data_IF_836955049891
#
_entry.id   IF_836955049891
#
_cell.length_a   1.000
_cell.length_b   1.000
_cell.length_c   1.000
_cell.angle_alpha   90.00
_cell.angle_beta   90.00
_cell.angle_gamma   90.00
#
_symmetry.space_group_name_H-M   'P 1'
#
loop_
_entity.id
_entity.type
_entity.pdbx_description
1 polymer ?
#
# COMPACT_ATOMS: atom_id res chain seq x y z
N UNK A 1 67.68 -29.55 -36.66
CA UNK A 1 67.00 -30.78 -36.81
C UNK A 1 66.06 -30.79 -36.02
N UNK A 2 65.06 -30.76 -36.27
CA UNK A 2 63.69 -31.64 -37.01
C UNK A 2 62.95 -32.42 -35.69
N UNK A 3 62.11 -32.27 -36.04
CA UNK A 3 60.86 -32.20 -36.94
C UNK A 3 59.10 -32.12 -35.98
N UNK A 4 58.30 -30.85 -36.36
CA UNK A 4 57.34 -31.16 -35.61
C UNK A 4 56.49 -31.91 -37.45
N UNK A 5 55.12 -32.62 -37.17
CA UNK A 5 54.45 -33.68 -38.35
C UNK A 5 53.03 -32.59 -38.69
N UNK A 6 54.17 -31.88 -40.06
CA UNK A 6 53.20 -31.26 -40.85
C UNK A 6 51.77 -32.10 -40.74
N UNK A 7 50.62 -32.10 -40.63
CA UNK A 7 49.33 -32.48 -40.92
C UNK A 7 49.23 -31.68 -42.13
N UNK A 8 50.16 -32.28 -43.20
CA UNK A 8 49.60 -31.47 -44.78
C UNK A 8 48.41 -32.21 -44.97
N UNK A 9 47.42 -31.55 -45.11
CA UNK A 9 46.43 -31.58 -45.82
C UNK A 9 47.26 -31.61 -47.21
N UNK A 10 47.07 -32.85 -47.84
CA UNK A 10 47.24 -33.03 -49.42
C UNK A 10 45.83 -32.42 -50.18
N UNK A 11 45.34 -31.03 -49.93
CA UNK A 11 44.62 -30.58 -50.44
C UNK A 11 44.55 -31.07 -51.99
N UNK A 12 43.17 -31.34 -52.72
CA UNK A 12 43.34 -32.14 -54.18
C UNK A 12 43.19 -31.36 -54.94
N UNK A 13 44.14 -29.99 -54.63
CA UNK A 13 44.42 -28.84 -55.59
C UNK A 13 44.84 -29.48 -57.23
N UNK A 14 45.63 -30.27 -57.17
CA UNK A 14 45.97 -31.17 -58.22
C UNK A 14 45.16 -31.87 -59.32
N UNK A 15 43.43 -32.23 -58.49
CA UNK A 15 42.28 -32.34 -59.45
C UNK A 15 41.63 -31.42 -59.89
N UNK A 16 41.37 -30.36 -59.43
CA UNK A 16 40.67 -29.43 -59.77
C UNK A 16 41.45 -28.34 -60.55
N UNK A 17 42.59 -28.17 -60.50
CA UNK A 17 43.53 -27.62 -61.71
C UNK A 17 43.42 -28.03 -63.20
N UNK A 18 43.54 -29.91 -63.05
CA UNK A 18 43.57 -30.59 -63.93
C UNK A 18 42.12 -30.78 -64.84
N UNK A 19 40.78 -30.64 -63.95
CA UNK A 19 39.90 -30.48 -64.12
C UNK A 19 39.43 -29.15 -64.77
N UNK A 20 40.18 -27.66 -64.10
CA UNK A 20 39.59 -26.44 -64.62
C UNK A 20 40.33 -26.24 -65.86
N UNK A 21 41.47 -27.42 -66.26
CA UNK A 21 42.32 -26.88 -67.84
C UNK A 21 41.69 -27.23 -68.76
N UNK A 22 40.82 -28.96 -68.51
CA UNK A 22 40.08 -29.56 -69.19
C UNK A 22 38.80 -28.97 -69.79
N UNK A 23 38.33 -28.36 -68.81
CA UNK A 23 37.13 -27.54 -69.33
C UNK A 23 37.70 -25.98 -70.07
N UNK A 24 38.65 -25.76 -69.87
CA UNK A 24 39.44 -24.39 -70.58
C UNK A 24 39.47 -25.04 -71.98
N UNK A 25 39.87 -25.98 -72.03
CA UNK A 25 40.31 -26.89 -73.37
C UNK A 25 39.23 -27.10 -73.90
N UNK A 26 38.08 -27.38 -73.62
CA UNK A 26 36.80 -27.85 -73.86
C UNK A 26 36.31 -26.61 -74.37
N UNK A 27 36.40 -25.55 -74.11
CA UNK A 27 36.01 -24.08 -74.68
C UNK A 27 36.20 -23.59 -75.97
N UNK A 28 37.42 -23.83 -75.99
CA UNK A 28 38.66 -23.72 -77.38
C UNK A 28 38.50 -24.87 -78.47
N UNK A 29 37.57 -25.44 -78.15
CA UNK A 29 37.51 -26.73 -79.24
C UNK A 29 36.58 -27.33 -79.78
N UNK A 30 35.91 -27.37 -80.78
CA UNK A 30 34.40 -27.92 -81.40
C UNK A 30 34.74 -28.68 -82.15
N UNK A 31 34.29 -30.67 -81.01
CA UNK A 31 32.71 -30.52 -81.33
C UNK A 31 32.24 -30.76 -80.13
N UNK A 32 31.12 -30.36 -79.15
CA UNK A 32 30.25 -30.70 -78.20
C UNK A 32 30.36 -31.99 -77.27
N UNK A 33 30.15 -32.93 -78.37
CA UNK A 33 30.05 -34.70 -77.71
C UNK A 33 31.42 -35.15 -77.26
N UNK A 34 32.74 -34.44 -77.35
CA UNK A 34 33.93 -35.26 -77.16
C UNK A 34 33.93 -34.88 -74.98
N UNK A 35 33.79 -33.52 -75.37
CA UNK A 35 33.46 -33.43 -73.72
C UNK A 35 32.89 -34.16 -72.46
N UNK A 36 31.73 -34.27 -72.52
CA UNK A 36 31.75 -35.53 -71.64
C UNK A 36 32.43 -36.54 -71.27
N UNK A 37 32.51 -37.17 -72.68
CA UNK A 37 33.77 -38.94 -73.08
C UNK A 37 34.69 -38.37 -72.35
N UNK A 38 35.30 -36.68 -72.38
CA UNK A 38 36.73 -36.99 -71.65
C UNK A 38 36.64 -36.65 -70.40
N UNK A 39 35.70 -36.21 -69.79
CA UNK A 39 35.33 -35.90 -68.65
C UNK A 39 35.37 -37.45 -67.75
N UNK A 40 34.00 -38.23 -68.33
CA UNK A 40 33.74 -39.96 -68.21
C UNK A 40 35.25 -40.39 -68.11
N UNK A 41 36.22 -40.20 -68.57
CA UNK A 41 37.52 -41.07 -68.87
C UNK A 41 38.36 -40.80 -67.74
N UNK A 42 38.18 -39.13 -67.50
CA UNK A 42 38.83 -38.33 -66.45
C UNK A 42 38.88 -38.96 -65.20
N UNK A 43 36.98 -38.99 -64.91
CA UNK A 43 36.74 -39.51 -63.44
C UNK A 43 36.59 -40.59 -63.32
N UNK A 44 36.48 -41.87 -64.58
CA UNK A 44 37.49 -43.29 -64.40
C UNK A 44 38.63 -43.83 -64.14
N UNK A 45 39.14 -42.64 -64.69
CA UNK A 45 40.53 -42.68 -64.40
C UNK A 45 41.23 -41.97 -62.76
N UNK A 46 40.50 -40.90 -62.41
CA UNK A 46 40.51 -40.77 -61.28
C UNK A 46 39.82 -41.17 -59.77
N UNK A 47 38.64 -42.33 -60.41
CA UNK A 47 38.36 -43.24 -59.50
C UNK A 47 39.21 -44.49 -59.09
N UNK A 48 39.77 -45.12 -60.70
CA UNK A 48 40.44 -46.16 -60.45
C UNK A 48 42.06 -45.44 -59.53
N UNK A 49 42.77 -44.08 -59.67
CA UNK A 49 43.73 -43.30 -58.84
C UNK A 49 43.20 -43.67 -57.34
N UNK A 50 42.38 -43.41 -57.20
CA UNK A 50 41.47 -43.23 -55.74
C UNK A 50 41.50 -44.98 -55.10
N UNK A 51 40.89 -46.16 -56.40
CA UNK A 51 41.04 -46.92 -55.88
C UNK A 51 41.90 -47.85 -55.88
N UNK A 52 43.94 -46.96 -56.54
CA UNK A 52 44.88 -47.37 -55.89
C UNK A 52 45.17 -47.36 -54.92
N UNK A 53 44.15 -48.90 -53.84
CA UNK A 53 44.66 -48.65 -52.51
C UNK A 53 46.84 -48.88 -52.95
N UNK A 54 47.31 -47.79 -52.14
CA UNK A 54 48.62 -47.97 -51.95
C UNK A 54 48.86 -49.54 -51.78
N UNK A 55 50.36 -49.61 -52.25
CA UNK A 55 50.71 -50.83 -51.61
C UNK A 55 50.98 -51.35 -50.15
N UNK A 56 50.63 -52.05 -49.95
CA UNK A 56 50.47 -52.16 -48.32
C UNK A 56 51.66 -51.65 -47.46
N UNK A 57 51.43 -50.65 -47.40
CA UNK A 57 52.64 -49.59 -46.49
C UNK A 57 53.28 -50.82 -45.71
N UNK A 58 54.73 -51.40 -45.96
CA UNK A 58 54.70 -53.00 -44.92
C UNK A 58 54.03 -52.68 -43.51
N UNK A 59 53.65 -53.04 -43.06
CA UNK A 59 53.50 -53.17 -41.55
C UNK A 59 54.42 -52.58 -40.95
N UNK A 60 54.30 -51.53 -40.30
CA UNK A 60 55.24 -50.68 -39.08
C UNK A 60 55.67 -52.23 -38.70
N UNK A 61 56.87 -52.16 -38.75
CA UNK A 61 57.64 -53.18 -37.83
C UNK A 61 56.98 -53.64 -36.87
N UNK A 62 56.47 -54.62 -36.76
CA UNK A 62 55.29 -54.60 -35.18
C UNK A 62 55.92 -55.31 -33.94
N UNK A 63 57.43 -55.43 -34.28
CA UNK A 63 58.66 -55.51 -33.63
C UNK A 63 59.33 -54.37 -32.90
N UNK A 64 59.04 -53.20 -32.91
CA UNK A 64 59.41 -51.79 -32.66
C UNK A 64 58.68 -51.47 -31.41
N UNK A 65 58.96 -51.46 -30.20
CA UNK A 65 58.08 -51.37 -28.74
C UNK A 65 57.31 -50.20 -28.98
N UNK A 66 55.96 -50.53 -28.86
CA UNK A 66 54.90 -49.37 -28.96
C UNK A 66 55.57 -48.71 -27.83
N UNK A 67 56.10 -47.70 -28.02
CA UNK A 67 56.84 -46.81 -27.16
C UNK A 67 55.65 -45.28 -26.81
N UNK A 68 54.85 -45.15 -27.33
CA UNK A 68 53.43 -44.50 -27.49
C UNK A 68 52.58 -44.91 -26.73
N UNK A 69 52.35 -46.02 -26.68
CA UNK A 69 51.07 -46.44 -26.03
C UNK A 69 50.67 -46.38 -24.38
N UNK A 70 52.03 -46.41 -23.72
CA UNK A 70 51.62 -46.04 -22.10
C UNK A 70 51.77 -44.82 -21.97
N UNK A 71 52.58 -43.88 -22.53
CA UNK A 71 52.09 -42.08 -22.44
C UNK A 71 51.26 -41.87 -23.01
N UNK A 72 49.80 -42.46 -24.05
CA UNK A 72 48.72 -42.25 -24.28
C UNK A 72 47.89 -42.43 -23.93
N UNK A 73 48.05 -43.69 -23.08
CA UNK A 73 47.54 -44.28 -21.66
C UNK A 73 47.36 -43.49 -20.24
N UNK A 74 48.55 -42.85 -19.98
CA UNK A 74 48.75 -41.70 -18.80
C UNK A 74 48.14 -40.46 -19.08
N UNK A 75 48.35 -39.53 -20.51
CA UNK A 75 47.26 -38.56 -20.87
C UNK A 75 46.18 -39.07 -21.21
N UNK A 76 45.43 -40.08 -21.33
CA UNK A 76 44.03 -40.42 -20.80
C UNK A 76 43.30 -40.47 -19.83
N UNK A 77 44.17 -41.08 -19.22
CA UNK A 77 44.15 -41.19 -17.60
C UNK A 77 43.89 -39.52 -16.72
N UNK A 78 44.33 -39.00 -17.39
CA UNK A 78 45.14 -37.44 -16.53
C UNK A 78 44.12 -36.74 -17.22
N UNK A 79 43.39 -36.97 -18.49
CA UNK A 79 42.10 -36.09 -19.00
C UNK A 79 41.45 -36.85 -18.45
N UNK A 80 40.99 -37.65 -18.78
CA UNK A 80 39.86 -38.19 -17.69
C UNK A 80 39.20 -37.84 -16.12
N UNK A 81 40.55 -37.65 -15.26
CA UNK A 81 40.71 -37.27 -13.85
C UNK A 81 40.36 -35.50 -14.04
N UNK A 82 40.94 -35.02 -15.26
CA UNK A 82 40.39 -33.36 -15.05
C UNK A 82 39.48 -32.99 -15.37
N UNK A 83 38.63 -34.20 -16.28
CA UNK A 83 37.44 -34.08 -16.77
C UNK A 83 36.27 -33.69 -15.69
N UNK A 84 36.51 -35.23 -14.99
CA UNK A 84 35.95 -35.63 -13.63
C UNK A 84 36.03 -34.54 -12.85
N UNK A 85 37.34 -33.70 -12.64
CA UNK A 85 37.53 -33.07 -11.20
C UNK A 85 36.83 -31.59 -11.92
N UNK A 86 36.94 -30.70 -13.17
CA UNK A 86 36.42 -30.09 -13.64
C UNK A 86 34.81 -30.22 -13.39
N UNK A 87 34.31 -31.54 -13.72
CA UNK A 87 32.31 -31.81 -13.84
C UNK A 87 32.42 -31.41 -12.51
N UNK A 88 32.84 -31.59 -11.10
CA UNK A 88 32.75 -31.68 -9.56
C UNK A 88 32.71 -30.23 -9.67
N UNK A 89 33.79 -29.57 -9.80
CA UNK A 89 33.71 -28.08 -9.55
C UNK A 89 32.88 -27.47 -10.52
N UNK A 90 32.67 -27.54 -11.54
CA UNK A 90 30.94 -26.78 -12.51
C UNK A 90 30.18 -27.16 -11.72
N UNK A 91 29.77 -28.02 -11.09
CA UNK A 91 28.31 -28.69 -10.55
C UNK A 91 28.15 -28.05 -9.33
N UNK A 92 28.84 -28.04 -8.26
CA UNK A 92 29.24 -27.12 -7.03
C UNK A 92 29.06 -25.40 -7.36
N UNK A 93 29.87 -24.94 -8.75
CA UNK A 93 29.36 -23.59 -9.08
C UNK A 93 27.88 -23.50 -9.62
N UNK A 94 27.55 -24.14 -10.26
CA UNK A 94 25.86 -24.09 -10.62
C UNK A 94 25.27 -24.56 -9.39
N UNK A 95 25.49 -25.03 -7.97
CA UNK A 95 24.43 -25.22 -6.92
C UNK A 95 24.69 -23.75 -6.20
N UNK A 96 26.07 -23.42 -6.31
CA UNK A 96 26.08 -22.06 -5.82
C UNK A 96 25.52 -20.52 -6.50
N UNK A 97 24.94 -20.77 -7.63
CA UNK A 97 24.19 -19.90 -8.28
C UNK A 97 23.49 -20.61 -8.45
N UNK A 98 22.64 -21.40 -7.95
CA UNK A 98 21.58 -21.76 -7.72
C UNK A 98 20.71 -21.12 -6.43
N UNK A 99 21.70 -21.26 -5.19
CA UNK A 99 21.62 -21.02 -3.56
C UNK A 99 21.00 -18.98 -3.73
N UNK A 100 22.31 -18.32 -4.74
CA UNK A 100 22.18 -17.10 -4.93
C UNK A 100 21.23 -16.27 -5.60
N UNK A 101 20.55 -17.47 -6.88
CA UNK A 101 19.41 -16.81 -7.23
C UNK A 101 17.87 -16.97 -6.01
N UNK A 102 17.93 -18.20 -5.77
CA UNK A 102 16.72 -18.30 -4.59
C UNK A 102 16.68 -17.29 -3.88
N UNK A 103 17.65 -17.12 -2.91
CA UNK A 103 18.12 -16.25 -2.12
C UNK A 103 17.68 -14.79 -2.61
N UNK A 104 18.19 -14.28 -3.63
CA UNK A 104 17.69 -13.04 -3.94
C UNK A 104 16.56 -13.04 -4.75
N UNK A 105 15.62 -13.92 -4.99
CA UNK A 105 14.60 -13.88 -4.98
C UNK A 105 13.64 -13.77 -4.09
N UNK A 106 13.89 -14.44 -2.88
CA UNK A 106 13.27 -14.49 -1.64
C UNK A 106 13.54 -13.14 -1.00
N UNK A 107 14.33 -12.22 -0.83
CA UNK A 107 15.10 -10.88 -0.27
C UNK A 107 14.59 -9.60 -1.52
N UNK A 108 13.86 -9.66 -2.44
CA UNK A 108 13.18 -9.50 -3.52
C UNK A 108 11.55 -9.21 -3.09
N UNK A 109 11.58 -10.64 -2.63
CA UNK A 109 10.09 -10.82 -2.17
C UNK A 109 9.72 -10.06 -0.64
N UNK A 110 10.72 -10.63 -0.02
CA UNK A 110 11.03 -9.82 1.42
C UNK A 110 10.92 -8.58 1.71
N UNK A 111 11.75 -7.82 0.79
CA UNK A 111 11.76 -6.35 0.18
C UNK A 111 10.47 -5.63 -0.15
N UNK A 112 10.16 -6.07 -1.08
CA UNK A 112 8.75 -5.77 -2.07
C UNK A 112 7.64 -5.67 -0.86
N UNK A 113 7.56 -7.12 0.09
CA UNK A 113 6.64 -6.99 1.26
C UNK A 113 6.55 -5.71 2.25
N UNK A 114 7.86 -5.73 2.22
CA UNK A 114 8.29 -4.66 3.46
C UNK A 114 8.00 -2.77 3.26
N UNK A 115 8.29 -3.18 2.05
CA UNK A 115 7.58 -1.82 1.30
C UNK A 115 6.82 -1.42 1.32
N UNK A 116 5.62 -2.38 1.00
CA UNK A 116 4.22 -2.10 0.39
C UNK A 116 3.46 -2.00 1.86
N UNK A 117 4.07 -3.03 2.74
CA UNK A 117 3.56 -2.51 4.90
C UNK A 117 3.85 -1.75 5.09
N UNK A 118 4.81 -1.20 4.65
CA UNK A 118 5.37 -0.08 5.38
C UNK A 118 4.29 1.53 4.73
N UNK A 119 4.42 1.35 3.33
CA UNK A 119 3.44 2.50 2.78
C UNK A 119 2.24 2.10 3.16
N UNK A 120 1.62 1.10 3.65
CA UNK A 120 -0.09 0.89 4.14
C UNK A 120 0.54 1.63 5.50
N UNK A 121 0.92 1.38 6.71
CA UNK A 121 1.11 1.54 7.48
C UNK A 121 1.10 3.41 7.61
N UNK A 122 1.82 4.00 6.84
CA UNK A 122 2.58 5.51 6.56
C UNK A 122 0.74 6.02 6.24
N UNK A 123 0.05 5.36 5.56
CA UNK A 123 -1.22 5.83 5.22
C UNK A 123 -1.96 5.97 6.23
N UNK A 124 -1.76 4.59 6.97
CA UNK A 124 -2.97 4.22 8.16
C UNK A 124 -2.53 5.50 9.31
N UNK A 125 -1.24 5.80 9.40
CA UNK A 125 -0.74 6.82 10.80
C UNK A 125 -1.89 8.25 9.94
N UNK A 126 -1.34 8.73 8.70
CA UNK A 126 -2.19 10.21 8.22
C UNK A 126 -3.29 9.91 8.78
N UNK A 127 -4.53 9.27 8.70
CA UNK A 127 -5.75 9.15 8.75
C UNK A 127 -5.78 9.31 10.33
N UNK A 128 -5.03 7.99 11.31
CA UNK A 128 -5.20 8.62 12.77
C UNK A 128 -4.40 9.93 12.87
N UNK A 129 -3.34 10.66 12.41
CA UNK A 129 -3.54 12.14 12.85
C UNK A 129 -4.32 12.95 12.22
N UNK A 130 -4.95 12.62 11.15
CA UNK A 130 -5.93 13.82 10.34
C UNK A 130 -7.49 13.74 11.81
N UNK A 131 -7.54 12.62 12.01
CA UNK A 131 -8.74 12.42 12.72
C UNK A 131 -8.84 12.76 14.29
N UNK A 132 -7.28 13.01 14.76
CA UNK A 132 -6.82 13.25 16.21
C UNK A 132 -6.43 14.99 16.52
N UNK A 133 -6.65 15.86 15.30
CA UNK A 133 -6.59 17.07 15.18
C UNK A 133 -6.86 17.85 16.13
N UNK A 134 -8.26 17.56 16.61
CA UNK A 134 -8.90 18.25 18.05
C UNK A 134 -8.07 17.68 19.77
N UNK A 135 -7.19 18.79 19.94
CA UNK A 135 -6.29 19.09 21.21
C UNK A 135 -7.26 18.32 22.74
N UNK A 136 -8.59 18.15 22.77
CA UNK A 136 -9.65 17.98 23.27
C UNK A 136 -9.93 16.52 23.19
N UNK A 137 -9.95 16.06 24.54
CA UNK A 137 -10.62 14.38 24.49
C UNK A 137 -12.27 14.68 23.96
N UNK A 138 -12.10 13.92 23.05
CA UNK A 138 -13.46 14.10 22.16
C UNK A 138 -14.64 13.67 22.96
N UNK A 139 -14.34 12.41 23.95
CA UNK A 139 -15.01 12.51 24.90
C UNK A 139 -15.40 13.22 26.11
N UNK A 140 -14.53 14.13 26.43
CA UNK A 140 -14.75 14.30 27.65
C UNK A 140 -15.90 16.02 27.14
N UNK A 141 -15.22 16.11 25.91
CA UNK A 141 -15.99 17.41 25.64
C UNK A 141 -17.40 17.00 25.62
N UNK A 142 -17.48 15.86 24.62
CA UNK A 142 -18.81 15.50 24.11
C UNK A 142 -19.61 15.23 24.79
N UNK A 143 -19.56 14.73 26.62
CA UNK A 143 -20.50 14.21 27.19
C UNK A 143 -20.24 15.49 28.47
N UNK A 144 -19.09 16.53 28.85
CA UNK A 144 -19.92 17.89 28.88
C UNK A 144 -20.54 18.69 27.75
N UNK A 145 -20.73 18.36 26.70
CA UNK A 145 -21.61 18.97 25.24
C UNK A 145 -23.16 18.78 26.01
N UNK A 146 -23.06 17.03 25.67
CA UNK A 146 -24.75 16.16 26.17
C UNK A 146 -25.07 17.48 27.89
N UNK A 147 -24.06 17.13 28.82
CA UNK A 147 -25.08 17.23 30.11
C UNK A 147 -25.73 19.06 29.96
N UNK A 148 -24.78 19.85 29.10
CA UNK A 148 -24.88 21.42 29.31
C UNK A 148 -26.42 21.57 28.02
N UNK A 149 -26.66 20.67 27.06
CA UNK A 149 -27.60 20.58 26.50
C UNK A 149 -28.69 20.42 27.28
N UNK A 150 -28.72 19.11 27.75
CA UNK A 150 -29.96 18.55 28.76
C UNK A 150 -30.20 19.61 29.68
N UNK A 151 -29.59 20.47 30.41
CA UNK A 151 -29.81 21.41 30.74
C UNK A 151 -30.57 22.50 30.44
N UNK A 152 -29.62 23.65 28.88
CA UNK A 152 -30.53 24.40 28.44
C UNK A 152 -31.77 23.63 27.59
N UNK A 153 -31.59 22.56 27.44
CA UNK A 153 -33.34 22.32 26.99
C UNK A 153 -34.33 22.01 28.37
N UNK A 154 -33.67 21.57 29.38
CA UNK A 154 -34.70 22.00 30.40
C UNK A 154 -35.03 23.04 30.61
N UNK A 155 -34.25 24.08 31.27
CA UNK A 155 -34.22 25.67 31.00
C UNK A 155 -35.46 26.36 29.59
N UNK A 156 -35.21 25.72 28.56
CA UNK A 156 -36.60 26.12 27.57
C UNK A 156 -37.34 25.91 27.87
N UNK A 157 -38.03 24.45 28.14
CA UNK A 157 -38.56 23.65 28.88
C UNK A 157 -39.80 24.33 30.09
N UNK A 158 -38.62 25.12 30.75
CA UNK A 158 -39.60 25.48 32.41
C UNK A 158 -39.66 27.00 31.22
N UNK A 159 -39.13 27.44 30.65
CA UNK A 159 -39.30 29.15 30.45
C UNK A 159 -40.76 29.19 29.44
N UNK A 160 -40.87 27.83 28.58
CA UNK A 160 -42.21 27.43 28.00
C UNK A 160 -43.39 27.49 28.70
N UNK A 161 -43.74 26.59 29.88
CA UNK A 161 -44.26 26.89 30.88
C UNK A 161 -44.64 27.88 31.68
N UNK A 162 -43.53 28.79 31.70
CA UNK A 162 -43.70 30.22 32.51
C UNK A 162 -44.71 31.25 31.40
N UNK A 163 -44.27 31.17 30.30
CA UNK A 163 -44.95 31.81 29.20
C UNK A 163 -46.29 31.31 28.96
N UNK A 164 -46.72 30.31 28.90
CA UNK A 164 -48.06 29.61 29.03
C UNK A 164 -48.67 29.93 30.66
N UNK A 165 -48.04 30.61 31.14
CA UNK A 165 -48.38 30.94 32.98
C UNK A 165 -49.14 32.62 32.22
N UNK A 166 -48.13 33.14 31.99
CA UNK A 166 -48.46 34.04 32.02
C UNK A 166 -49.33 34.09 30.67
N UNK A 167 -49.55 33.80 29.67
CA UNK A 167 -50.76 33.82 29.03
C UNK A 167 -51.88 33.40 29.71
N UNK A 168 -52.08 33.18 30.48
CA UNK A 168 -53.83 32.61 31.56
C UNK A 168 -53.98 34.42 32.49
N UNK A 169 -52.59 34.60 32.96
CA UNK A 169 -52.75 35.97 33.37
C UNK A 169 -53.44 37.28 33.23
N UNK A 170 -53.04 37.19 31.57
CA UNK A 170 -53.50 38.15 30.60
C UNK A 170 -54.57 38.11 30.11
N UNK A 171 -55.22 36.66 30.23
CA UNK A 171 -56.34 36.31 29.72
C UNK A 171 -57.81 36.99 31.17
N UNK A 172 -56.80 36.64 32.34
CA UNK A 172 -57.35 37.00 33.51
C UNK A 172 -57.93 38.47 33.67
N UNK A 173 -56.29 39.23 33.07
CA UNK A 173 -56.66 40.57 33.14
C UNK A 173 -57.62 41.06 32.25
N UNK A 174 -57.22 40.43 30.68
CA UNK A 174 -58.89 40.91 30.34
C UNK A 174 -60.08 41.22 30.82
N UNK A 175 -60.31 39.90 31.23
CA UNK A 175 -61.38 39.80 31.80
C UNK A 175 -62.22 40.68 32.90
N UNK A 176 -61.00 41.48 33.52
CA UNK A 176 -60.87 42.36 34.30
C UNK A 176 -61.21 43.77 33.47
N UNK A 177 -60.58 43.86 32.43
CA UNK A 177 -60.69 45.30 31.91
C UNK A 177 -62.18 45.05 30.74
N UNK A 178 -62.69 43.64 30.66
CA UNK A 178 -64.18 43.43 30.24
C UNK A 178 -65.19 44.13 31.41
N UNK A 179 -64.71 43.52 32.72
CA UNK A 179 -65.52 43.81 34.18
C UNK A 179 -65.73 45.86 34.29
N UNK A 180 -64.47 46.43 33.91
CA UNK A 180 -64.09 47.65 33.88
C UNK A 180 -64.73 48.50 33.14
N UNK A 181 -64.86 47.98 31.64
CA UNK A 181 -65.61 48.55 30.60
C UNK A 181 -67.18 48.45 30.86
N UNK A 182 -67.75 47.88 31.61
CA UNK A 182 -69.18 47.26 31.99
C UNK A 182 -69.43 48.14 33.05
N UNK A 183 -68.58 48.71 34.46
CA UNK A 183 -68.83 49.80 35.28
C UNK A 183 -68.85 51.02 34.65
N UNK A 184 -67.92 51.67 33.79
CA UNK A 184 -67.88 52.71 32.94
C UNK A 184 -69.24 52.93 32.22
N UNK A 185 -69.52 51.57 31.48
CA UNK A 185 -71.05 51.94 30.76
C UNK A 185 -72.07 52.57 32.05
N UNK A 186 -72.43 51.70 32.83
CA UNK A 186 -73.05 52.27 34.30
C UNK A 186 -73.06 54.18 34.80
N UNK A 187 -71.48 54.25 34.54
CA UNK A 187 -71.36 55.66 35.15
C UNK A 187 -71.81 56.74 34.65
N UNK A 188 -71.60 56.14 32.75
CA UNK A 188 -72.35 56.55 31.75
C UNK A 188 -73.64 56.92 31.75
N UNK A 189 -74.26 55.81 32.06
CA UNK A 189 -75.88 56.13 32.23
C UNK A 189 -76.37 57.17 33.55
N UNK A 190 -75.68 56.76 34.65
CA UNK A 190 -75.93 57.16 35.53
C UNK A 190 -75.72 59.12 35.25
N UNK A 191 -74.87 59.42 34.96
CA UNK A 191 -74.08 60.90 34.48
C UNK A 191 -74.94 61.40 33.07
N UNK A 192 -75.63 60.26 32.04
CA UNK A 192 -76.74 60.94 31.26
C UNK A 192 -78.02 61.29 32.09
N UNK A 193 -78.68 60.04 33.09
CA UNK A 193 -79.56 60.45 33.56
C UNK A 193 -79.79 61.54 34.63
N UNK A 194 -78.42 61.86 35.37
CA UNK A 194 -78.40 62.74 36.34
C UNK A 194 -78.84 64.29 35.34
N UNK A 195 -77.76 64.38 34.41
CA UNK A 195 -77.99 65.06 33.55
C UNK A 195 -79.72 65.62 32.74
N UNK A 196 -80.21 64.80 32.66
CA UNK A 196 -82.01 65.10 32.17
C UNK A 196 -82.43 65.27 33.31
N UNK A 197 -82.24 64.84 34.92
CA UNK A 197 -82.89 65.45 35.96
C UNK A 197 -83.02 66.64 36.10
N UNK A 198 -81.06 67.19 35.97
CA UNK A 198 -80.75 68.66 36.73
C UNK A 198 -81.59 69.78 35.39
N UNK A 199 -81.53 68.74 34.13
CA UNK A 199 -82.54 69.56 32.87
C UNK A 199 -84.12 69.70 33.35
N UNK A 200 -84.88 68.80 33.70
CA UNK A 200 -85.93 68.97 34.00
C UNK A 200 -86.27 70.15 35.35
N UNK A 201 -85.27 70.05 36.15
CA UNK A 201 -85.22 70.94 37.44
C UNK A 201 -85.17 72.46 36.90
N UNK A 202 -84.19 72.53 36.60
CA UNK A 202 -83.37 73.55 35.39
C UNK A 202 -85.03 74.53 34.79
N UNK A 203 -85.78 73.76 33.67
CA UNK A 203 -87.22 74.18 33.38
C UNK A 203 -88.21 74.07 34.05
N UNK A 204 -88.26 73.54 35.36
CA UNK A 204 -89.09 74.04 36.84
C UNK A 204 -88.33 74.98 37.59
N UNK A 205 -87.10 75.31 37.50
CA UNK A 205 -86.73 76.61 38.08
C UNK A 205 -87.41 77.96 37.47
N UNK A 206 -87.19 77.61 36.21
CA UNK A 206 -87.25 78.58 35.01
C UNK A 206 -88.83 78.83 35.26
N UNK A 207 -89.71 77.94 35.38
CA UNK A 207 -91.05 78.00 35.46
C UNK A 207 -91.65 78.76 36.55
N UNK A 208 -91.13 78.43 37.99
CA UNK A 208 -91.04 79.42 39.33
C UNK A 208 -90.80 81.05 39.46
N UNK A 209 -90.01 81.09 37.89
CA UNK A 209 -89.61 82.54 38.18
C UNK A 209 -89.10 82.58 38.97
N UNK A 210 -88.96 84.13 39.48
CA UNK A 210 -88.20 85.08 40.76
C UNK A 210 -87.61 83.86 41.71
N UNK A 211 -88.67 83.15 42.69
CA UNK A 211 -88.66 81.90 43.37
C UNK A 211 -87.86 81.24 43.42
N UNK A 212 -87.66 80.45 42.02
CA UNK A 212 -86.82 79.78 41.03
C UNK A 212 -85.34 80.01 41.22
N UNK A 213 -85.11 80.79 41.41
CA UNK A 213 -83.58 81.67 40.50
C UNK A 213 -82.74 80.60 41.43
N UNK A 214 -82.02 80.25 42.86
CA UNK A 214 -81.73 79.84 43.55
C UNK A 214 -81.61 77.56 42.79
N UNK A 215 -82.62 77.74 42.70
CA UNK A 215 -82.86 76.20 42.07
C UNK A 215 -82.09 75.99 40.61
N UNK A 216 -82.32 77.68 39.65
CA UNK A 216 -81.84 77.14 38.84
C UNK A 216 -80.72 77.12 38.48
N UNK A 217 -79.89 77.71 39.82
CA UNK A 217 -77.86 77.58 39.64
C UNK A 217 -77.57 76.71 39.77
N UNK A 218 -78.31 75.56 41.44
CA UNK A 218 -77.96 74.62 41.60
C UNK A 218 -78.23 73.68 40.66
N UNK A 219 -79.28 73.46 39.58
CA UNK A 219 -79.71 72.33 39.14
C UNK A 219 -78.44 72.88 37.45
N UNK A 220 -78.13 74.31 37.15
CA UNK A 220 -77.06 74.55 36.02
C UNK A 220 -75.69 73.49 36.72
N UNK A 221 -75.82 73.64 38.06
CA UNK A 221 -74.03 73.23 38.76
C UNK A 221 -74.23 71.39 38.35
N UNK A 222 -75.56 70.83 39.03
CA UNK A 222 -75.76 70.14 38.80
C UNK A 222 -75.71 68.98 37.27
N UNK A 223 -76.13 69.79 36.09
CA UNK A 223 -76.01 69.59 34.96
C UNK A 223 -74.09 69.67 34.34
N UNK A 224 -73.78 70.62 34.96
CA UNK A 224 -71.96 70.92 34.53
C UNK A 224 -71.71 69.75 34.95
N UNK A 225 -71.57 69.13 36.29
CA UNK A 225 -70.87 68.11 37.21
C UNK A 225 -71.59 66.48 36.45
N UNK A 226 -72.56 66.47 35.64
CA UNK A 226 -73.19 65.48 35.07
C UNK A 226 -72.30 65.65 33.78
N UNK A 227 -72.02 66.49 33.11
CA UNK A 227 -71.45 66.30 31.50
C UNK A 227 -69.60 66.46 31.65
N UNK A 228 -69.41 66.95 32.93
CA UNK A 228 -67.84 66.78 33.74
C UNK A 228 -67.68 64.65 33.92
N UNK A 229 -68.40 64.60 34.58
CA UNK A 229 -68.52 62.99 34.69
C UNK A 229 -68.19 62.14 33.49
N UNK A 230 -69.07 62.67 32.46
CA UNK A 230 -69.09 62.08 31.10
C UNK A 230 -67.89 62.21 30.37
N UNK A 231 -67.64 63.01 30.29
CA UNK A 231 -65.69 63.66 29.83
C UNK A 231 -65.08 62.80 30.65
N UNK A 232 -64.99 62.38 31.75
CA UNK A 232 -64.17 62.19 32.46
C UNK A 232 -64.12 60.29 32.43
N UNK A 233 -65.14 60.20 32.32
CA UNK A 233 -65.85 58.71 31.77
C UNK A 233 -65.07 58.32 30.24
N UNK A 234 -65.56 59.27 29.63
CA UNK A 234 -65.33 58.89 28.15
C UNK A 234 -63.47 58.56 28.08
N UNK A 235 -62.68 59.43 28.69
CA UNK A 235 -61.28 59.83 29.19
C UNK A 235 -60.73 58.29 29.32
N UNK A 236 -61.26 57.59 30.92
CA UNK A 236 -61.14 56.48 31.44
C UNK A 236 -61.30 55.21 30.45
N UNK A 237 -62.37 55.68 29.85
CA UNK A 237 -62.63 54.28 28.41
C UNK A 237 -61.59 54.20 27.62
N UNK A 238 -61.12 55.36 27.17
CA UNK A 238 -59.92 55.41 26.03
C UNK A 238 -58.85 54.98 26.93
N UNK A 239 -58.43 54.98 28.12
CA UNK A 239 -57.35 54.38 28.49
C UNK A 239 -57.56 53.13 28.73
N UNK A 240 -58.59 52.50 29.27
CA UNK A 240 -59.00 50.94 29.13
C UNK A 240 -58.81 50.32 27.90
N UNK A 241 -59.43 51.07 26.85
CA UNK A 241 -59.03 50.49 25.62
C UNK A 241 -57.50 50.22 25.06
N UNK A 242 -56.98 51.03 25.52
CA UNK A 242 -55.32 51.19 25.19
C UNK A 242 -55.28 49.42 26.25
N UNK A 243 -55.30 49.44 27.62
CA UNK A 243 -54.73 49.15 28.13
C UNK A 243 -55.01 47.56 27.60
N UNK A 244 -56.14 46.83 26.94
CA UNK A 244 -56.64 45.84 26.51
C UNK A 244 -56.23 45.62 25.14
N UNK A 245 -55.77 46.69 24.10
CA UNK A 245 -54.86 46.46 22.95
C UNK A 245 -53.45 46.03 23.32
N UNK A 246 -52.82 46.96 24.26
CA UNK A 246 -51.35 46.32 25.09
C UNK A 246 -51.43 44.91 25.64
N UNK A 247 -52.53 44.34 26.04
CA UNK A 247 -52.83 42.58 26.87
C UNK A 247 -52.54 41.69 25.58
N UNK A 248 -53.36 41.86 24.42
CA UNK A 248 -53.76 41.61 23.20
C UNK A 248 -52.55 41.48 22.46
N UNK A 249 -51.48 42.15 22.17
CA UNK A 249 -50.22 42.75 21.68
C UNK A 249 -49.30 41.50 22.30
N UNK A 250 -49.63 41.68 24.16
CA UNK A 250 -48.49 41.30 24.95
C UNK A 250 -48.83 39.54 25.22
N UNK A 251 -50.17 39.08 24.93
CA UNK A 251 -50.53 37.41 24.31
C UNK A 251 -49.90 37.07 23.25
N UNK A 252 -49.88 37.79 21.51
CA UNK A 252 -48.93 37.21 20.92
C UNK A 252 -47.81 36.82 21.04
N UNK A 253 -47.45 37.95 21.53
CA UNK A 253 -45.77 38.06 21.62
C UNK A 253 -45.21 36.88 22.71
N UNK A 254 -46.31 36.85 24.04
CA UNK A 254 -45.75 35.24 24.40
C UNK A 254 -46.19 33.91 24.11
N UNK A 255 -47.22 34.15 23.32
CA UNK A 255 -47.52 32.90 22.33
C UNK A 255 -46.13 32.60 21.39
N UNK A 256 -45.82 33.19 20.36
CA UNK A 256 -44.71 33.02 19.61
C UNK A 256 -43.80 32.67 20.43
N UNK A 257 -43.35 33.13 21.73
CA UNK A 257 -42.19 32.84 22.43
C UNK A 257 -42.63 31.31 22.86
N UNK A 258 -43.43 31.05 23.69
CA UNK A 258 -43.44 29.68 24.15
C UNK A 258 -43.19 28.54 23.15
N UNK A 259 -43.76 29.09 21.89
CA UNK A 259 -43.72 27.92 20.75
C UNK A 259 -42.62 27.78 20.04
N UNK A 260 -41.87 29.24 19.69
CA UNK A 260 -40.27 29.06 19.16
C UNK A 260 -39.14 28.83 19.61
N UNK A 261 -39.45 29.18 21.15
CA UNK A 261 -37.83 28.32 21.84
C UNK A 261 -38.01 27.15 22.10
N UNK A 262 -39.22 26.29 22.14
CA UNK A 262 -39.28 24.78 22.72
C UNK A 262 -38.42 24.26 21.11
N UNK A 263 -39.08 24.77 19.76
CA UNK A 263 -39.04 24.03 18.66
C UNK A 263 -37.06 24.02 18.33
N UNK A 264 -36.47 25.41 18.67
CA UNK A 264 -35.03 25.85 18.33
C UNK A 264 -34.24 24.78 19.22
N UNK A 265 -34.77 24.32 20.60
CA UNK A 265 -34.28 23.90 21.70
C UNK A 265 -33.89 22.97 21.01
N UNK A 266 -35.38 21.70 20.71
CA UNK A 266 -35.24 20.54 20.32
C UNK A 266 -34.27 19.95 19.14
N UNK A 267 -34.63 21.28 18.07
CA UNK A 267 -33.86 20.86 16.66
C UNK A 267 -32.36 20.84 17.19
N UNK A 268 -31.80 21.95 18.00
CA UNK A 268 -30.73 22.03 18.39
C UNK A 268 -29.99 20.62 19.02
N UNK A 269 -30.54 20.16 20.39
CA UNK A 269 -30.03 19.11 20.55
C UNK A 269 -30.73 17.70 19.69
N UNK A 270 -31.52 17.49 18.75
CA UNK A 270 -31.32 16.54 17.75
C UNK A 270 -30.04 16.93 16.77
N UNK A 271 -29.58 18.07 16.71
CA UNK A 271 -28.44 18.17 15.63
C UNK A 271 -26.84 17.93 16.87
N UNK A 272 -27.05 18.09 17.93
CA UNK A 272 -26.02 17.40 18.23
C UNK A 272 -26.08 16.46 18.90
N UNK A 273 -27.04 15.58 19.46
CA UNK A 273 -27.10 14.06 19.27
C UNK A 273 -26.59 13.46 18.29
N UNK A 274 -27.16 13.29 16.85
CA UNK A 274 -26.28 13.15 15.63
C UNK A 274 -24.71 13.28 15.72
N UNK A 275 -24.31 14.62 16.21
CA UNK A 275 -23.13 14.87 15.96
C UNK A 275 -22.01 14.06 17.05
N UNK A 276 -22.56 14.05 18.38
CA UNK A 276 -22.42 12.91 19.35
C UNK A 276 -21.92 11.55 18.56
N UNK A 277 -23.00 10.93 17.66
CA UNK A 277 -22.84 9.81 17.32
C UNK A 277 -21.41 9.81 16.36
N UNK A 278 -21.89 10.95 15.48
CA UNK A 278 -20.65 10.61 14.55
C UNK A 278 -19.61 10.79 14.67
N UNK A 279 -19.01 11.58 16.32
CA UNK A 279 -17.84 11.90 16.85
C UNK A 279 -17.85 10.23 17.31
N UNK A 280 -18.17 9.47 18.50
CA UNK A 280 -18.65 7.91 18.95
C UNK A 280 -18.18 6.88 17.56
N UNK A 281 -18.63 6.76 16.95
CA UNK A 281 -18.15 6.42 15.52
C UNK A 281 -16.63 6.39 15.10
N UNK A 282 -16.35 7.68 14.95
CA UNK A 282 -15.15 8.00 14.69
C UNK A 282 -14.23 7.94 15.20
N UNK A 283 -14.37 7.75 17.04
CA UNK A 283 -13.35 7.74 17.88
C UNK A 283 -12.89 6.20 17.34
N UNK A 284 -14.15 4.81 17.09
CA UNK A 284 -14.29 4.04 17.26
C UNK A 284 -13.22 3.32 16.46
N UNK A 285 -13.38 3.99 15.05
CA UNK A 285 -12.88 4.16 13.47
C UNK A 285 -11.30 3.94 13.66
N UNK A 286 -10.90 5.52 14.49
CA UNK A 286 -9.76 5.54 15.01
C UNK A 286 -8.70 4.38 15.41
N UNK A 287 -9.68 3.77 16.76
CA UNK A 287 -9.21 2.82 17.40
C UNK A 287 -8.86 1.45 16.44
N UNK A 288 -9.88 1.11 15.64
CA UNK A 288 -9.97 0.03 14.63
C UNK A 288 -8.53 0.27 13.47
N UNK A 289 -7.88 1.80 13.57
CA UNK A 289 -7.10 1.94 12.23
C UNK A 289 -5.83 1.89 13.59
N UNK A 290 -5.77 2.31 14.39
CA UNK A 290 -4.36 1.82 15.26
C UNK A 290 -4.40 0.70 15.71
N UNK A 291 -5.46 -0.39 16.09
CA UNK A 291 -4.64 -1.23 15.71
C UNK A 291 -4.25 -2.60 15.18
N UNK A 292 -4.75 -1.94 13.39
CA UNK A 292 -4.38 -2.48 12.37
C UNK A 292 -2.74 -2.07 12.52
N UNK A 293 -2.06 -0.51 12.34
CA UNK A 293 -1.28 -0.38 12.87
C UNK A 293 0.44 -1.01 13.32
N UNK A 294 -0.87 -1.04 14.62
CA UNK A 294 -0.14 -2.26 15.36
C UNK A 294 0.22 -3.90 14.64
N UNK A 295 -0.82 -4.17 14.20
CA UNK A 295 -0.70 -5.83 13.66
C UNK A 295 0.72 -5.55 12.22
N UNK A 296 0.05 -4.45 11.48
CA UNK A 296 1.29 -4.05 10.63
C UNK A 296 2.65 -3.97 10.88
N UNK A 297 2.81 -3.67 12.33
CA UNK A 297 3.99 -3.60 12.99
C UNK A 297 4.86 -4.85 13.80
N UNK A 298 3.71 -5.75 13.99
CA UNK A 298 3.96 -7.15 14.31
C UNK A 298 4.49 -7.74 12.73
N UNK A 299 3.91 -7.51 12.00
CA UNK A 299 4.47 -8.15 10.89
C UNK A 299 5.84 -8.00 10.32
N UNK A 300 6.07 -7.07 10.48
CA UNK A 300 6.93 -6.14 9.57
C UNK A 300 8.38 -6.70 10.38
N UNK A 301 8.18 -6.97 11.69
CA UNK A 301 9.31 -7.56 12.42
C UNK A 301 9.17 -8.97 12.41
N UNK A 302 8.49 -9.73 11.68
CA UNK A 302 8.71 -10.89 11.07
C UNK A 302 9.47 -11.49 9.82
N UNK A 303 8.59 -10.63 9.08
CA UNK A 303 9.38 -10.48 7.77
C UNK A 303 11.00 -9.77 7.69
N UNK A 304 11.44 -8.49 8.09
CA UNK A 304 12.34 -8.31 9.07
C UNK A 304 13.40 -9.56 9.34
N UNK A 305 12.87 -10.08 10.53
CA UNK A 305 14.06 -11.23 11.03
C UNK A 305 13.88 -12.43 9.74
N UNK A 306 13.06 -12.43 8.70
CA UNK A 306 13.05 -13.56 7.88
C UNK A 306 14.14 -13.09 6.93
N UNK A 307 14.01 -11.69 6.33
CA UNK A 307 14.82 -11.36 5.31
C UNK A 307 16.11 -11.47 5.76
N UNK A 308 16.76 -11.20 7.02
CA UNK A 308 18.07 -11.32 7.48
C UNK A 308 18.61 -12.65 7.76
N UNK A 309 17.71 -13.56 7.68
CA UNK A 309 17.93 -14.81 7.97
C UNK A 309 18.05 -15.12 6.36
N UNK A 310 17.54 -14.97 5.18
CA UNK A 310 18.18 -15.01 3.72
C UNK A 310 19.28 -14.45 3.39
N UNK A 311 19.95 -13.46 4.28
CA UNK A 311 21.11 -13.22 4.02
C UNK A 311 22.30 -13.63 4.32
N UNK A 312 21.80 -14.59 5.01
CA UNK A 312 22.74 -15.66 5.27
C UNK A 312 23.22 -16.94 4.35
N UNK A 313 22.77 -16.68 3.04
CA UNK A 313 23.66 -17.42 2.48
C UNK A 313 24.70 -17.04 1.98
N UNK A 314 25.08 -15.55 1.80
CA UNK A 314 26.83 -15.27 1.78
C UNK A 314 27.64 -15.42 2.52
N UNK A 315 27.35 -16.06 3.50
CA UNK A 315 28.87 -16.86 4.13
C UNK A 315 28.72 -18.03 3.54
N UNK A 316 27.43 -19.27 2.69
CA UNK A 316 27.63 -20.46 2.94
C UNK A 316 28.12 -20.05 0.98
N UNK A 317 27.70 -19.39 0.54
CA UNK A 317 28.24 -19.08 -0.99
C UNK A 317 29.91 -18.68 -1.23
N UNK A 318 30.55 -17.84 -0.08
CA UNK A 318 31.57 -17.23 0.44
C UNK A 318 32.43 -18.67 0.62
N UNK A 319 32.09 -19.55 1.44
CA UNK A 319 32.88 -21.05 1.88
C UNK A 319 32.36 -22.00 0.81
N UNK A 320 31.53 -21.87 -0.32
CA UNK A 320 31.33 -22.91 -1.25
C UNK A 320 32.35 -22.40 -2.68
N UNK A 321 32.52 -21.02 -2.70
CA UNK A 321 33.41 -20.59 -3.49
C UNK A 321 35.15 -20.80 -3.16
N UNK A 322 35.39 -20.30 -2.13
CA UNK A 322 36.36 -20.88 -1.61
C UNK A 322 37.02 -22.44 -1.72
N UNK A 323 36.33 -23.00 -1.52
CA UNK A 323 36.31 -24.64 -1.69
C UNK A 323 36.37 -24.71 -3.23
N UNK A 324 36.05 -24.19 -3.56
CA UNK A 324 35.72 -24.56 -5.45
C UNK A 324 37.33 -24.07 -6.29
N UNK A 325 37.64 -22.77 -5.65
CA UNK A 325 38.30 -22.03 -6.10
C UNK A 325 39.44 -22.89 -5.59
N UNK A 326 40.09 -23.64 -4.54
CA UNK A 326 41.29 -24.03 -4.03
C UNK A 326 40.92 -25.06 -4.61
N UNK A 327 40.25 -25.99 -4.93
CA UNK A 327 40.04 -27.32 -5.57
C UNK A 327 40.82 -26.60 -6.97
N UNK A 328 40.27 -26.04 -7.89
CA UNK A 328 40.59 -25.62 -9.07
C UNK A 328 42.07 -24.72 -9.21
N UNK A 329 42.64 -24.55 -8.01
CA UNK A 329 44.18 -24.23 -7.60
C UNK A 329 44.72 -25.24 -7.55
N UNK A 330 44.78 -26.61 -7.06
CA UNK A 330 45.32 -27.50 -6.58
C UNK A 330 45.45 -28.85 -8.26
N UNK A 331 44.17 -28.66 -8.59
CA UNK A 331 43.85 -29.02 -10.04
C UNK A 331 44.86 -28.29 -10.99
N UNK A 332 44.91 -27.48 -11.26
CA UNK A 332 45.68 -26.51 -12.22
C UNK A 332 47.13 -27.08 -11.54
N UNK A 333 47.61 -27.03 -10.65
CA UNK A 333 48.76 -26.98 -10.13
C UNK A 333 49.51 -29.03 -10.31
N UNK A 334 48.26 -29.73 -9.98
CA UNK A 334 48.65 -31.05 -10.45
C UNK A 334 48.82 -31.31 -12.32
N UNK A 335 47.72 -30.67 -13.04
CA UNK A 335 47.63 -30.51 -14.33
C UNK A 335 49.13 -30.20 -15.00
N UNK A 336 49.64 -28.89 -14.56
CA UNK A 336 50.60 -28.34 -14.93
C UNK A 336 51.59 -29.53 -14.56
N UNK A 337 51.73 -30.05 -13.08
CA UNK A 337 52.90 -31.29 -12.93
C UNK A 337 52.85 -32.44 -14.25
N UNK A 338 51.52 -32.84 -14.32
CA UNK A 338 51.37 -33.89 -15.05
C UNK A 338 51.97 -33.72 -16.48
N UNK A 339 51.46 -32.57 -16.74
CA UNK A 339 52.06 -32.23 -18.47
C UNK A 339 53.63 -32.34 -18.69
N UNK A 340 54.20 -31.63 -17.33
CA UNK A 340 55.81 -31.81 -17.15
C UNK A 340 56.33 -33.59 -17.30
N UNK A 341 55.58 -33.79 -16.36
CA UNK A 341 55.71 -35.25 -16.44
C UNK A 341 55.91 -36.29 -18.16
N UNK A 342 54.94 -35.79 -18.66
CA UNK A 342 54.47 -35.87 -19.72
C UNK A 342 55.36 -35.47 -20.98
N UNK A 343 55.73 -34.31 -21.00
CA UNK A 343 56.47 -33.71 -22.07
C UNK A 343 58.12 -34.12 -22.02
N UNK A 344 58.41 -34.43 -20.33
CA UNK A 344 59.61 -35.00 -20.02
C UNK A 344 59.42 -36.62 -20.37
N UNK A 345 58.50 -37.24 -20.72
CA UNK A 345 58.49 -38.68 -21.16
C UNK A 345 58.46 -38.63 -22.85
N UNK A 346 58.14 -37.46 -23.62
CA UNK A 346 58.31 -37.51 -24.99
C UNK A 346 59.25 -36.78 -25.50
N UNK A 347 60.21 -36.75 -24.99
CA UNK A 347 61.65 -35.89 -25.46
C UNK A 347 62.80 -36.80 -25.60
N UNK A 348 62.97 -37.84 -24.82
CA UNK A 348 63.60 -38.50 -24.29
C UNK A 348 63.70 -40.15 -25.12
N UNK A 349 65.17 -40.40 -25.76
CA UNK A 349 65.97 -42.32 -26.04
C UNK A 349 65.26 -43.06 -24.93
N UNK A 350 64.29 -43.13 -24.20
CA UNK A 350 64.35 -43.67 -23.16
C UNK A 350 63.99 -45.29 -23.27
N UNK A 351 64.69 -46.25 -22.08
CA UNK A 351 64.39 -47.69 -22.05
C UNK A 351 62.87 -48.06 -21.91
N UNK A 352 62.53 -49.12 -22.23
CA UNK A 352 61.13 -49.51 -21.79
C UNK A 352 61.09 -49.26 -20.80
N UNK A 353 61.70 -49.99 -19.53
CA UNK A 353 61.25 -50.29 -18.31
C UNK A 353 61.53 -48.36 -17.48
N UNK A 354 61.99 -47.68 -17.79
CA UNK A 354 62.13 -46.12 -17.27
C UNK A 354 60.81 -45.59 -17.91
N UNK A 355 59.95 -45.40 -18.96
CA UNK A 355 59.20 -45.18 -19.47
C UNK A 355 57.94 -45.41 -18.95
N UNK A 356 58.05 -47.44 -18.25
CA UNK A 356 56.77 -47.58 -17.53
C UNK A 356 56.70 -47.13 -15.86
N UNK A 357 58.14 -47.07 -15.72
CA UNK A 357 58.38 -46.78 -14.29
C UNK A 357 57.82 -44.87 -14.12
N UNK A 358 57.72 -44.39 -15.21
CA UNK A 358 57.36 -43.15 -14.72
C UNK A 358 55.76 -42.85 -14.96
N UNK A 359 55.02 -43.36 -15.71
CA UNK A 359 54.21 -43.76 -16.28
C UNK A 359 53.03 -44.43 -14.83
N UNK A 360 53.55 -44.79 -14.31
CA UNK A 360 53.44 -45.40 -12.88
C UNK A 360 53.82 -44.64 -11.77
N UNK A 361 54.81 -43.44 -11.97
CA UNK A 361 54.59 -41.88 -11.18
C UNK A 361 53.12 -41.10 -11.67
N UNK A 362 53.21 -41.15 -12.41
CA UNK A 362 51.21 -40.00 -12.65
C UNK A 362 50.41 -41.01 -11.97
N UNK A 363 50.36 -42.00 -12.88
CA UNK A 363 48.79 -43.16 -12.38
C UNK A 363 48.70 -42.89 -10.54
N UNK A 364 50.04 -43.21 -10.18
CA UNK A 364 49.98 -43.22 -8.42
C UNK A 364 50.07 -41.73 -7.83
N UNK A 365 50.14 -40.42 -8.47
CA UNK A 365 50.15 -38.95 -8.12
C UNK A 365 48.48 -38.91 -8.31
N UNK A 366 48.09 -39.56 -9.50
CA UNK A 366 46.64 -39.49 -9.69
C UNK A 366 45.63 -39.85 -8.77
N UNK A 367 46.09 -41.41 -8.58
CA UNK A 367 45.22 -42.11 -7.50
C UNK A 367 44.99 -42.03 -6.27
N UNK A 368 46.08 -40.73 -5.42
CA UNK A 368 46.20 -40.24 -4.09
C UNK A 368 45.62 -38.82 -3.95
N UNK A 369 45.08 -38.40 -5.67
CA UNK A 369 44.51 -37.35 -5.68
C UNK A 369 43.18 -37.76 -5.70
N UNK A 370 42.75 -38.63 -6.37
CA UNK A 370 41.64 -39.14 -6.55
C UNK A 370 41.08 -39.59 -4.74
N UNK A 371 41.60 -40.14 -4.09
CA UNK A 371 41.71 -40.47 -2.60
C UNK A 371 41.53 -39.18 -1.93
N UNK A 372 42.22 -38.32 -2.41
CA UNK A 372 42.53 -36.92 -0.98
C UNK A 372 40.95 -35.96 -1.77
N UNK A 373 40.43 -36.17 -2.95
CA UNK A 373 38.71 -35.91 -3.25
C UNK A 373 38.03 -36.43 -2.64
N UNK A 374 37.80 -37.67 -2.71
CA UNK A 374 37.13 -38.99 -1.95
C UNK A 374 36.86 -38.81 -0.13
N UNK A 375 38.32 -38.66 0.10
CA UNK A 375 38.25 -37.72 1.81
C UNK A 375 37.69 -36.56 1.89
N UNK A 376 37.44 -35.53 1.43
CA UNK A 376 36.82 -34.56 1.31
C UNK A 376 35.65 -34.59 1.17
N UNK A 377 34.92 -35.07 -0.08
CA UNK A 377 33.55 -34.98 -0.29
C UNK A 377 32.58 -36.04 0.94
N UNK A 378 33.66 -36.89 2.00
CA UNK A 378 33.16 -37.17 3.08
C UNK A 378 33.30 -36.16 4.57
N UNK A 379 33.69 -34.60 4.42
CA UNK A 379 33.80 -34.06 5.49
C UNK A 379 31.87 -33.48 5.69
N UNK A 380 32.21 -33.17 7.27
CA UNK A 380 31.13 -32.89 7.75
C UNK A 380 30.16 -31.61 7.32
N UNK A 381 28.82 -31.78 6.65
CA UNK A 381 27.82 -31.52 6.84
C UNK A 381 27.81 -30.15 6.09
N UNK A 382 27.64 -30.11 4.57
CA UNK A 382 27.49 -29.04 3.62
C UNK A 382 25.77 -28.35 4.13
N UNK A 383 25.65 -27.54 4.92
CA UNK A 383 24.48 -26.87 5.28
C UNK A 383 23.62 -26.48 3.73
N UNK A 384 23.20 -28.18 3.67
CA UNK A 384 22.44 -27.67 1.72
C UNK A 384 21.13 -26.50 1.79
N UNK A 385 20.48 -26.39 3.07
CA UNK A 385 19.39 -25.48 3.28
C UNK A 385 19.61 -24.61 4.45
N UNK A 386 19.27 -23.36 4.51
CA UNK A 386 18.96 -22.50 5.27
C UNK A 386 18.39 -22.54 6.15
N UNK A 387 17.54 -23.86 6.76
CA UNK A 387 16.95 -24.03 7.92
C UNK A 387 17.01 -23.96 9.19
N UNK A 388 18.62 -23.85 9.86
CA UNK A 388 19.13 -24.10 10.71
C UNK A 388 20.05 -23.08 11.42
N UNK A 389 18.43 -22.18 12.29
CA UNK A 389 18.89 -21.25 13.23
C UNK A 389 17.69 -20.12 13.92
N UNK A 390 16.69 -20.44 14.97
CA UNK A 390 16.23 -19.61 15.11
C UNK A 390 17.03 -18.19 15.75
N UNK A 391 17.03 -17.33 15.29
CA UNK A 391 18.02 -15.90 15.54
C UNK A 391 17.21 -15.19 16.63
N UNK A 392 17.32 -15.91 18.17
CA UNK A 392 16.51 -14.59 18.58
C UNK A 392 17.04 -13.25 19.14
N UNK A 393 16.82 -12.58 18.31
CA UNK A 393 16.77 -11.06 18.91
C UNK A 393 16.38 -10.49 19.83
N UNK A 394 17.21 -9.98 20.44
CA UNK A 394 17.14 -9.39 21.82
C UNK A 394 16.15 -8.35 21.51
#
# INVERSE_FOLDING_TARGET
>A
MNAIPAFRHARPWGGLLASAAALLVSLLWHPAWLAPCLIILLTAVWIVELRRVPPPVAAPDRDAPDHAAPVRAAMEDVRSALADELGHASRELHQALGLLRDAVSELGGGFDGLAQKTALQQSLLKQIIDAQHGEVSVQDFTARTGDLLEHFVGVVVQMSRESLRIVYRIDGMAKEMDAVFGLLKNVNTIAEETNLLALNASIEAARAGEAGRGFAVVAGEIRNLASHSNQFNEQIGTHVERARAAMEQLRGLVGTMASQDLNVALSAKGGIDAMIAHVTESDARTSQVADQVVEINRGLTGDVSTTIRSLQFEDILSQLLHQTQTRLVELQEIALDCTRDIEELACGHIDQDALEQRAQRVRSRLALQREKARLRSRGPALQSSMDAGEIELF
#
